data_IF_270507006651
#
_entry.id   IF_270507006651
#
_cell.length_a   1.000
_cell.length_b   1.000
_cell.length_c   1.000
_cell.angle_alpha   90.00
_cell.angle_beta   90.00
_cell.angle_gamma   90.00
#
_symmetry.space_group_name_H-M   'P 1'
#
loop_
_entity.id
_entity.type
_entity.pdbx_description
1 polymer ?
#
# COMPACT_ATOMS: atom_id res chain seq x y z
N UNK A 1 5.53 -26.82 -1.13
CA UNK A 1 5.26 -25.05 -0.79
C UNK A 1 5.98 -24.83 -2.71
N UNK A 2 4.24 -23.40 -2.64
CA UNK A 2 4.67 -23.08 -4.01
C UNK A 2 6.01 -22.24 -4.25
N UNK A 3 6.02 -22.07 -5.41
CA UNK A 3 7.64 -20.78 -5.70
C UNK A 3 6.93 -19.43 -5.36
N UNK A 4 5.90 -18.98 -5.43
CA UNK A 4 5.24 -17.76 -4.74
C UNK A 4 5.59 -17.79 -3.18
N UNK A 5 5.15 -18.70 -2.16
CA UNK A 5 5.34 -19.06 -0.75
C UNK A 5 6.88 -19.05 -0.87
N UNK A 6 7.84 -19.24 -1.20
CA UNK A 6 9.06 -19.29 -1.32
C UNK A 6 9.27 -17.88 -1.64
N UNK A 7 8.89 -17.17 -2.02
CA UNK A 7 9.59 -15.94 -2.53
C UNK A 7 9.01 -14.87 -1.30
N UNK A 8 7.62 -15.25 -1.04
CA UNK A 8 7.36 -14.47 0.46
C UNK A 8 7.69 -14.76 1.42
N UNK A 9 8.31 -15.95 2.11
CA UNK A 9 9.17 -15.85 2.86
C UNK A 9 11.02 -15.55 2.89
N UNK A 10 11.40 -15.76 1.81
CA UNK A 10 12.70 -14.93 1.37
C UNK A 10 12.69 -13.78 1.92
N UNK A 11 11.81 -12.93 1.03
CA UNK A 11 11.73 -11.35 0.88
C UNK A 11 11.17 -11.03 2.18
N UNK A 12 10.28 -11.24 2.74
CA UNK A 12 9.98 -11.06 4.21
C UNK A 12 11.75 -11.16 4.88
N UNK A 13 11.91 -12.30 5.15
CA UNK A 13 13.39 -12.73 5.84
C UNK A 13 14.25 -11.64 5.53
N UNK A 14 14.52 -10.98 4.46
CA UNK A 14 15.10 -9.68 4.07
C UNK A 14 15.44 -8.49 4.42
N UNK A 15 13.84 -8.30 4.24
CA UNK A 15 12.62 -6.77 4.95
C UNK A 15 13.16 -6.71 6.13
N UNK A 16 13.26 -8.45 6.87
CA UNK A 16 13.21 -8.05 8.49
C UNK A 16 14.76 -7.77 9.18
N UNK A 17 15.64 -8.10 8.01
CA UNK A 17 17.38 -8.08 7.99
C UNK A 17 17.81 -6.93 8.11
N UNK A 18 17.07 -5.47 7.20
CA UNK A 18 17.40 -4.62 7.49
C UNK A 18 17.72 -3.65 8.52
N UNK A 19 18.19 -2.61 8.59
CA UNK A 19 18.64 -1.90 9.30
C UNK A 19 17.21 -0.65 9.89
N UNK A 20 17.27 0.13 11.19
CA UNK A 20 16.44 0.99 11.38
C UNK A 20 16.63 2.23 10.10
N UNK A 21 17.87 2.35 10.16
CA UNK A 21 18.54 3.75 9.42
C UNK A 21 18.84 3.15 8.13
N UNK A 22 18.23 1.94 7.36
CA UNK A 22 18.23 1.86 6.05
C UNK A 22 16.14 2.04 5.94
N UNK A 23 15.14 1.84 6.62
CA UNK A 23 14.23 2.13 6.70
C UNK A 23 13.85 3.50 6.67
N UNK A 24 14.35 4.25 7.86
CA UNK A 24 14.39 6.09 8.04
C UNK A 24 14.69 6.77 6.52
N UNK A 25 16.48 6.11 6.02
CA UNK A 25 16.54 6.37 4.73
C UNK A 25 15.70 6.26 3.40
N UNK A 26 15.02 5.20 3.52
CA UNK A 26 14.17 4.70 2.46
C UNK A 26 13.11 5.84 2.73
N UNK A 27 12.23 5.93 3.61
CA UNK A 27 11.00 7.13 4.26
C UNK A 27 11.37 9.03 3.40
N UNK A 28 12.60 8.87 4.02
CA UNK A 28 13.17 10.95 3.94
C UNK A 28 13.15 10.89 1.93
N UNK A 29 13.97 9.73 1.37
CA UNK A 29 13.61 9.53 -0.53
C UNK A 29 12.59 9.34 -0.71
N UNK A 30 11.48 8.48 -0.02
CA UNK A 30 9.62 8.96 -0.61
C UNK A 30 9.29 9.60 -0.25
N UNK A 31 9.29 10.83 0.84
CA UNK A 31 8.82 11.89 1.12
C UNK A 31 9.59 12.67 0.51
N UNK A 32 10.72 12.99 -0.42
CA UNK A 32 11.26 13.90 -1.43
C UNK A 32 10.86 13.68 -2.41
N UNK A 33 10.91 12.40 -2.95
CA UNK A 33 10.01 11.89 -4.23
C UNK A 33 8.00 12.98 -4.19
N UNK A 34 7.86 12.69 -3.53
CA UNK A 34 6.31 12.76 -3.17
C UNK A 34 6.17 14.23 -3.02
N UNK A 35 7.23 14.78 -2.38
CA UNK A 35 7.13 16.61 -2.12
C UNK A 35 7.94 17.12 -3.54
N UNK A 36 8.66 16.25 -4.64
CA UNK A 36 9.29 17.21 -5.13
C UNK A 36 7.98 17.18 -6.44
N UNK A 37 7.06 16.18 -6.44
CA UNK A 37 6.35 16.11 -7.52
C UNK A 37 4.52 16.27 -6.76
N UNK A 38 4.72 17.20 -5.37
CA UNK A 38 3.28 17.43 -5.35
C UNK A 38 2.31 17.74 -6.12
N UNK A 39 2.19 18.56 -7.18
CA UNK A 39 1.15 18.50 -7.77
C UNK A 39 0.46 17.48 -9.00
N UNK A 40 0.80 15.88 -8.42
CA UNK A 40 0.26 15.20 -9.16
C UNK A 40 -0.62 14.23 -8.01
N UNK A 41 -0.63 14.80 -6.44
CA UNK A 41 -0.75 13.80 -5.72
C UNK A 41 -1.89 15.40 -4.84
N UNK A 42 -1.61 16.65 -5.03
CA UNK A 42 -2.69 17.87 -4.17
C UNK A 42 -4.29 17.96 -4.61
N UNK A 43 -4.82 17.70 -4.29
CA UNK A 43 -6.07 17.70 -4.07
C UNK A 43 -6.76 16.28 -4.27
N UNK A 44 -6.20 15.19 -4.69
CA UNK A 44 -6.64 13.68 -4.66
C UNK A 44 -7.28 12.66 -3.98
N UNK A 45 -8.15 12.27 -4.24
CA UNK A 45 -8.99 10.90 -3.21
C UNK A 45 -7.29 10.34 -3.01
N UNK A 46 -6.80 9.53 -1.93
CA UNK A 46 -6.01 8.74 -2.14
C UNK A 46 -5.51 7.73 -0.95
N UNK A 47 -5.93 6.58 -1.69
CA UNK A 47 -5.85 5.29 -0.35
C UNK A 47 -4.19 5.34 -0.20
N UNK A 48 -3.64 4.95 0.96
CA UNK A 48 -2.18 4.68 1.23
C UNK A 48 -2.68 3.71 2.23
N UNK A 49 -1.51 2.71 2.73
CA UNK A 49 -2.30 1.98 3.52
C UNK A 49 -0.89 2.12 5.24
N UNK A 50 -1.03 1.78 5.84
CA UNK A 50 -0.43 1.80 6.93
C UNK A 50 0.54 0.86 7.62
N UNK A 51 1.76 1.64 7.08
CA UNK A 51 2.87 0.41 7.33
C UNK A 51 3.29 -0.09 8.87
N UNK A 52 3.72 -1.74 8.45
CA UNK A 52 3.74 -2.53 10.09
C UNK A 52 5.24 -2.75 8.94
N UNK A 53 6.02 -3.13 10.88
CA UNK A 53 7.41 -3.51 10.74
C UNK A 53 8.55 -2.69 9.96
N UNK A 54 8.86 -3.40 9.27
CA UNK A 54 10.07 -3.04 8.21
C UNK A 54 9.63 -2.83 6.75
N UNK A 55 8.37 -2.66 6.46
CA UNK A 55 7.42 -2.03 5.72
C UNK A 55 7.88 -0.50 4.94
N UNK A 56 8.02 -0.09 3.70
CA UNK A 56 8.41 1.08 3.94
C UNK A 56 7.08 1.84 4.27
N UNK A 57 8.20 3.19 5.19
CA UNK A 57 6.75 3.93 6.14
C UNK A 57 6.15 4.75 5.26
N UNK A 58 4.69 4.89 5.63
CA UNK A 58 3.82 5.46 5.17
C UNK A 58 3.16 6.48 6.24
N UNK A 59 3.60 6.85 7.52
CA UNK A 59 2.62 7.90 8.54
C UNK A 59 3.22 8.76 7.92
N UNK A 60 3.97 9.57 7.99
CA UNK A 60 4.33 10.79 7.63
C UNK A 60 4.04 11.24 6.00
N UNK A 61 4.20 9.91 5.10
CA UNK A 61 3.53 10.28 3.63
C UNK A 61 2.02 10.49 3.65
N UNK A 62 1.40 9.93 4.70
CA UNK A 62 -0.29 10.26 5.27
C UNK A 62 -0.68 11.68 5.67
N UNK A 63 0.55 12.20 6.50
CA UNK A 63 0.38 13.35 7.01
C UNK A 63 0.89 14.38 5.88
N UNK A 64 2.00 14.40 4.57
CA UNK A 64 2.20 14.72 3.82
C UNK A 64 1.16 15.12 2.75
N UNK A 65 0.47 14.11 2.54
CA UNK A 65 -0.40 14.38 1.12
C UNK A 65 -2.06 14.51 2.16
N UNK A 66 -2.25 14.60 2.88
CA UNK A 66 -3.15 15.44 3.96
C UNK A 66 -2.68 17.01 4.28
N UNK A 67 -1.51 17.46 4.56
CA UNK A 67 -1.35 18.86 4.56
C UNK A 67 -0.88 19.38 2.72
N UNK A 68 -1.23 18.34 1.73
CA UNK A 68 -0.86 19.00 0.53
C UNK A 68 -2.87 19.20 -0.09
N UNK A 69 -3.41 18.99 1.03
CA UNK A 69 -4.60 18.99 0.22
C UNK A 69 -5.39 17.79 -0.18
N UNK A 70 -4.74 16.43 0.09
CA UNK A 70 -5.75 15.49 -0.58
C UNK A 70 -6.17 14.97 0.23
N UNK A 71 -7.28 13.92 -0.07
CA UNK A 71 -8.20 13.34 0.99
C UNK A 71 -7.69 12.20 1.58
N UNK A 72 -7.33 11.53 2.49
CA UNK A 72 -6.35 10.40 2.41
C UNK A 72 -7.48 9.31 2.89
N UNK A 73 -7.51 8.32 2.33
CA UNK A 73 -8.13 7.24 3.24
C UNK A 73 -7.45 5.79 3.26
N UNK A 74 -7.88 5.07 4.31
CA UNK A 74 -6.70 3.54 4.33
C UNK A 74 -7.50 2.43 4.61
N UNK A 75 -7.09 1.42 4.16
CA UNK A 75 -8.02 0.17 4.23
C UNK A 75 -8.34 -0.48 5.57
N UNK A 76 -9.32 -0.53 5.73
CA UNK A 76 -9.91 -1.57 7.15
C UNK A 76 -10.34 -2.92 6.76
N UNK A 77 -10.29 -3.48 7.75
CA UNK A 77 -10.55 -5.29 7.31
C UNK A 77 -12.12 -4.99 7.18
N UNK A 78 -12.77 -5.88 6.17
CA UNK A 78 -14.55 -6.27 6.50
C UNK A 78 -14.12 -7.63 7.39
N UNK A 79 -15.12 -7.48 8.51
CA UNK A 79 -15.42 -9.15 9.07
C UNK A 79 -15.80 -10.04 8.04
N UNK A 80 -15.24 -11.14 8.25
CA UNK A 80 -15.48 -12.53 7.41
C UNK A 80 -15.64 -12.44 6.09
N UNK A 81 -14.63 -11.28 5.58
CA UNK A 81 -14.54 -11.24 4.36
C UNK A 81 -13.13 -11.09 3.78
N UNK A 82 -12.49 -11.42 2.85
CA UNK A 82 -11.57 -10.71 2.22
C UNK A 82 -10.92 -9.63 1.28
N UNK A 83 -12.12 -8.80 1.41
CA UNK A 83 -12.32 -7.65 1.12
C UNK A 83 -12.14 -6.56 2.02
N UNK A 84 -11.10 -5.03 1.63
CA UNK A 84 -11.31 -4.12 2.36
C UNK A 84 -12.59 -3.30 2.02
N UNK A 85 -12.22 -1.69 3.17
CA UNK A 85 -13.35 -0.77 2.81
C UNK A 85 -12.30 0.08 2.81
N UNK A 86 -11.96 1.05 2.35
CA UNK A 86 -11.63 2.38 1.88
C UNK A 86 -12.15 3.76 3.23
N UNK A 87 -11.39 3.89 4.59
CA UNK A 87 -12.02 4.80 5.14
C UNK A 87 -11.12 6.14 5.20
N UNK A 88 -11.95 7.40 5.29
CA UNK A 88 -11.29 8.62 5.35
C UNK A 88 -10.13 8.80 6.41
N UNK A 89 -9.85 9.34 6.43
CA UNK A 89 -8.69 9.64 7.77
C UNK A 89 -8.86 10.92 8.04
N UNK A 90 -9.15 11.16 9.78
CA UNK A 90 -9.40 12.70 10.27
C UNK A 90 -8.64 13.81 10.20
N UNK A 91 -7.22 13.72 9.72
CA UNK A 91 -6.04 14.28 9.86
C UNK A 91 -5.53 14.29 11.32
N UNK A 92 -5.94 13.70 12.03
CA UNK A 92 -5.44 13.76 13.72
C UNK A 92 -5.07 12.06 13.51
N UNK A 93 -5.27 10.94 12.43
CA UNK A 93 -4.53 9.97 12.75
C UNK A 93 -5.43 8.92 13.46
N UNK A 94 -7.08 9.19 14.16
CA UNK A 94 -7.68 7.79 15.11
C UNK A 94 -7.20 6.66 13.95
N UNK A 95 -6.82 5.64 14.90
CA UNK A 95 -6.60 4.59 14.54
C UNK A 95 -6.48 3.57 15.74
N UNK A 96 -6.91 2.45 15.16
CA UNK A 96 -7.08 1.76 16.17
C UNK A 96 -6.48 0.26 15.96
N UNK A 97 -5.71 -0.90 16.49
CA UNK A 97 -5.49 -2.00 16.30
C UNK A 97 -6.31 -3.14 16.07
N UNK A 98 -6.22 -3.74 14.72
CA UNK A 98 -7.58 -4.87 14.84
C UNK A 98 -6.72 -6.10 15.39
N UNK A 99 -7.36 -7.31 15.64
CA UNK A 99 -6.94 -8.37 16.17
C UNK A 99 -6.12 -9.40 15.49
N UNK A 100 -5.10 -8.78 13.93
CA UNK A 100 -3.86 -9.26 13.00
C UNK A 100 -2.86 -7.86 13.70
N UNK A 101 -2.95 -7.18 14.35
CA UNK A 101 -2.08 -6.27 15.22
C UNK A 101 -1.75 -4.77 13.91
N UNK A 102 -2.66 -5.07 13.42
CA UNK A 102 -3.02 -3.84 12.14
C UNK A 102 -3.82 -2.64 12.75
N UNK A 103 -3.01 -1.39 12.45
CA UNK A 103 -3.78 -0.17 12.94
C UNK A 103 -4.81 -0.45 12.05
N UNK A 104 -5.81 0.15 11.70
CA UNK A 104 -7.10 0.82 11.30
C UNK A 104 -7.83 2.02 11.51
N UNK A 105 -8.13 2.84 10.15
CA UNK A 105 -8.49 4.24 11.20
C UNK A 105 -10.55 3.72 11.95
N UNK A 106 -10.25 4.71 12.89
CA UNK A 106 -12.03 4.41 13.64
C UNK A 106 -13.25 4.99 12.74
N UNK A 107 -13.03 5.98 11.86
CA UNK A 107 -13.77 6.70 10.67
C UNK A 107 -14.60 5.81 10.14
N UNK A 108 -15.75 6.49 9.92
CA UNK A 108 -16.74 5.81 9.21
C UNK A 108 -16.83 6.18 8.08
N UNK A 109 -16.24 6.83 7.38
CA UNK A 109 -16.52 7.90 5.81
C UNK A 109 -15.55 7.07 5.22
N UNK A 110 -16.37 6.02 4.48
CA UNK A 110 -16.22 5.20 3.43
C UNK A 110 -15.95 5.84 1.83
N UNK A 111 -15.65 5.44 1.00
CA UNK A 111 -15.28 5.83 -0.81
C UNK A 111 -15.17 4.54 -1.17
N UNK A 112 -15.76 4.42 -2.52
CA UNK A 112 -15.81 3.11 -3.37
C UNK A 112 -14.41 3.40 -3.93
N UNK A 113 -14.02 2.37 -4.10
CA UNK A 113 -12.27 2.17 -4.50
C UNK A 113 -12.26 2.84 -6.04
N UNK A 114 -13.35 2.59 -7.06
CA UNK A 114 -13.63 3.36 -8.36
C UNK A 114 -13.33 4.43 -8.39
N UNK A 115 -13.86 5.60 -6.92
CA UNK A 115 -13.25 6.81 -6.72
C UNK A 115 -11.96 7.54 -6.53
N UNK A 116 -11.42 6.71 -5.93
CA UNK A 116 -10.04 6.60 -5.96
C UNK A 116 -9.37 7.54 -6.84
N UNK A 117 -8.67 8.41 -7.06
CA UNK A 117 -7.53 8.80 -7.70
C UNK A 117 -6.43 7.78 -8.01
N UNK A 118 -5.72 7.82 -6.67
CA UNK A 118 -4.58 7.28 -6.07
C UNK A 118 -4.63 5.85 -5.42
N UNK A 119 -4.37 4.89 -5.48
CA UNK A 119 -4.23 3.90 -4.61
C UNK A 119 -2.37 3.43 -4.53
N UNK A 120 -2.04 4.08 -3.07
CA UNK A 120 -0.35 2.79 -2.98
C UNK A 120 -0.84 1.50 -2.27
N UNK A 121 0.27 0.46 -2.87
CA UNK A 121 -0.14 -0.73 -2.34
C UNK A 121 1.39 -0.98 -1.73
N UNK A 122 0.93 -1.95 -0.49
CA UNK A 122 2.06 -2.53 0.15
C UNK A 122 2.61 -3.80 -0.58
N UNK A 123 3.61 -4.39 -0.80
CA UNK A 123 4.04 -5.80 -1.37
C UNK A 123 5.28 -6.22 -0.25
N UNK A 124 5.08 -7.75 -0.17
CA UNK A 124 6.68 -8.51 -0.06
C UNK A 124 7.61 -8.17 -1.39
N UNK A 125 7.43 -8.55 -2.43
CA UNK A 125 8.15 -8.14 -3.79
C UNK A 125 7.38 -7.84 -4.72
N UNK A 126 8.10 -7.69 -5.88
CA UNK A 126 7.77 -6.68 -6.94
C UNK A 126 8.47 -6.87 -8.23
N UNK A 127 7.47 -6.94 -9.34
CA UNK A 127 8.44 -7.33 -10.68
C UNK A 127 8.48 -6.13 -11.69
N UNK A 128 8.99 -5.94 -12.62
CA UNK A 128 9.20 -4.74 -13.51
C UNK A 128 8.15 -4.67 -14.79
N UNK A 129 6.91 -5.65 -14.67
CA UNK A 129 5.58 -5.48 -15.31
C UNK A 129 4.89 -5.05 -14.35
N UNK A 130 5.06 -4.76 -13.38
CA UNK A 130 3.71 -4.47 -12.02
C UNK A 130 3.07 -4.72 -11.33
N UNK A 131 3.50 -6.60 -11.17
CA UNK A 131 3.05 -7.35 -10.40
C UNK A 131 3.72 -7.04 -9.06
N UNK A 132 2.82 -7.73 -8.16
CA UNK A 132 3.78 -7.92 -6.67
C UNK A 132 3.25 -9.17 -6.22
N UNK A 133 3.87 -9.54 -5.35
CA UNK A 133 3.73 -10.49 -4.05
C UNK A 133 3.45 -9.85 -2.96
N UNK A 134 2.08 -9.94 -2.59
CA UNK A 134 1.59 -9.34 -0.57
C UNK A 134 1.61 -10.58 0.01
N UNK A 135 1.43 -9.98 1.24
CA UNK A 135 1.24 -11.19 2.50
C UNK A 135 0.76 -12.52 2.32
N UNK A 136 -0.12 -12.53 1.14
CA UNK A 136 -1.04 -14.38 0.55
C UNK A 136 -2.31 -14.18 1.26
N UNK A 137 -2.88 -13.18 1.62
CA UNK A 137 -3.99 -13.16 1.84
C UNK A 137 -5.12 -12.43 0.49
N UNK A 138 -4.69 -11.87 0.05
CA UNK A 138 -5.22 -11.42 -1.19
C UNK A 138 -6.18 -10.24 -1.14
N UNK A 139 -6.18 -9.36 0.34
CA UNK A 139 -7.22 -8.32 0.77
C UNK A 139 -7.56 -7.30 -0.73
N UNK A 140 -6.43 -6.71 -0.86
CA UNK A 140 -6.14 -6.03 -2.33
C UNK A 140 -6.66 -6.61 -3.47
N UNK A 141 -6.14 -7.58 -4.07
CA UNK A 141 -6.55 -8.35 -4.74
C UNK A 141 -7.96 -8.43 -5.06
N UNK A 142 -8.68 -8.75 -4.26
CA UNK A 142 -10.64 -8.93 -4.16
C UNK A 142 -10.97 -7.90 -3.51
N UNK A 143 -10.75 -6.75 -3.26
CA UNK A 143 -10.78 -5.35 -3.05
C UNK A 143 -11.03 -4.30 -4.37
N UNK A 144 -10.02 -4.86 -5.09
CA UNK A 144 -9.49 -3.97 -6.31
C UNK A 144 -10.21 -4.66 -7.42
N UNK A 145 -10.37 -6.10 -7.47
CA UNK A 145 -11.31 -6.84 -8.52
C UNK A 145 -12.09 -6.07 -9.30
N UNK A 146 -12.12 -5.58 -10.53
CA UNK A 146 -13.12 -5.02 -11.39
C UNK A 146 -13.30 -3.87 -11.10
N UNK A 147 -11.94 -2.78 -10.70
CA UNK A 147 -11.76 -1.24 -10.70
C UNK A 147 -11.70 -0.95 -12.36
N UNK A 148 -11.81 0.14 -12.80
CA UNK A 148 -11.47 0.49 -13.84
C UNK A 148 -9.96 1.17 -13.86
N UNK A 149 -9.19 0.34 -13.88
CA UNK A 149 -7.26 0.53 -13.70
C UNK A 149 -6.86 1.82 -14.74
N UNK A 150 -8.12 1.96 -15.51
CA UNK A 150 -7.54 3.26 -16.45
C UNK A 150 -7.69 4.85 -15.82
N UNK A 151 -8.68 4.92 -14.94
CA UNK A 151 -9.60 6.08 -14.31
C UNK A 151 -8.37 6.20 -12.56
N UNK A 152 -7.43 4.88 -12.48
CA UNK A 152 -7.30 5.10 -11.12
C UNK A 152 -5.27 4.53 -11.12
N UNK A 153 -4.72 5.51 -10.46
CA UNK A 153 -3.66 5.06 -10.33
C UNK A 153 -2.71 4.46 -9.31
N UNK A 154 -2.21 3.14 -9.87
CA UNK A 154 -1.91 2.23 -8.87
C UNK A 154 -0.33 1.54 -8.50
N UNK A 155 -0.02 2.53 -7.57
CA UNK A 155 1.68 2.85 -7.48
C UNK A 155 2.12 1.24 -6.06
N UNK A 156 3.04 0.38 -6.27
CA UNK A 156 3.58 -0.19 -5.53
C UNK A 156 5.11 0.70 -4.69
N UNK A 157 4.81 0.69 -3.30
CA UNK A 157 5.48 1.08 -2.66
C UNK A 157 6.49 -0.07 -1.94
N UNK A 158 7.80 0.07 -2.18
CA UNK A 158 8.65 -1.00 -1.73
C UNK A 158 10.30 -0.48 -1.82
N UNK A 159 10.81 -1.34 -1.22
CA UNK A 159 12.29 -1.02 -0.96
C UNK A 159 13.08 -1.30 -2.27
N UNK A 160 14.15 -0.97 -2.95
CA UNK A 160 14.58 -1.27 -4.17
C UNK A 160 14.69 -3.01 -4.19
N UNK A 161 15.75 -3.34 -2.91
CA UNK A 161 15.89 -5.18 -2.62
C UNK A 161 14.62 -5.80 -3.04
N UNK A 162 13.48 -5.43 -3.14
CA UNK A 162 12.24 -5.77 -3.07
C UNK A 162 12.00 -6.17 -4.47
N UNK A 163 12.85 -5.92 -5.25
CA UNK A 163 12.44 -6.00 -6.69
C UNK A 163 12.63 -7.52 -7.07
N UNK A 164 11.97 -8.27 -7.82
CA UNK A 164 12.37 -9.13 -8.61
C UNK A 164 12.07 -9.51 -9.89
N UNK A 165 12.59 -10.84 -10.64
CA UNK A 165 12.19 -11.19 -12.22
C UNK A 165 10.60 -11.10 -12.53
N UNK A 166 10.38 -11.88 -11.81
CA UNK A 166 8.85 -12.26 -12.15
C UNK A 166 7.97 -13.00 -10.60
N UNK A 167 7.09 -12.22 -10.45
CA UNK A 167 6.30 -11.89 -9.71
C UNK A 167 5.17 -13.34 -9.73
N UNK A 168 5.69 -14.35 -10.79
CA UNK A 168 4.23 -15.28 -11.00
C UNK A 168 3.31 -15.02 -10.78
N UNK A 169 2.54 -13.79 -12.00
CA UNK A 169 1.15 -13.68 -11.87
C UNK A 169 -0.22 -14.60 -12.19
N UNK A 170 -1.31 -14.55 -11.43
CA UNK A 170 -2.21 -15.55 -11.63
C UNK A 170 -3.67 -14.39 -12.27
N UNK A 171 -4.19 -14.91 -12.78
CA UNK A 171 -5.25 -13.94 -13.05
C UNK A 171 -6.12 -12.89 -12.64
N UNK A 172 -6.30 -13.71 -11.61
CA UNK A 172 -6.66 -12.40 -10.20
C UNK A 172 -5.88 -11.46 -9.65
N UNK A 173 -4.24 -11.51 -9.91
CA UNK A 173 -3.04 -10.42 -9.32
C UNK A 173 -3.37 -9.12 -10.14
N UNK A 174 -3.65 -8.13 -9.57
CA UNK A 174 -3.92 -6.87 -10.03
C UNK A 174 -2.48 -6.47 -10.24
N UNK A 175 -2.80 -5.64 -11.39
CA UNK A 175 -1.30 -5.29 -12.08
C UNK A 175 -1.31 -3.40 -11.98
N UNK A 176 -0.18 -3.36 -10.87
CA UNK A 176 0.46 -1.60 -10.83
C UNK A 176 1.01 -0.86 -11.85
N UNK A 177 0.67 0.28 -11.71
CA UNK A 177 1.33 0.85 -13.26
C UNK A 177 2.81 1.58 -13.33
N UNK A 178 3.20 1.75 -14.22
CA UNK A 178 4.97 1.61 -14.01
C UNK A 178 5.49 2.78 -14.22
#
# INVERSE_FOLDING_TARGET
MTKKSYLRKEYIELRNGITFDEVDNAEINLLSIVRNNSELYANKKVSCYWSIGKELPTHELVLMLSGIGSEVYLPKMIDNSKKLKFVKTDGQLSLRENNLGISEPIGNTEIDPNELDIIFLPCVCFDKKGYRIGMGKGYYDYSLAGIDSSSIELIILAHEFQKIENCLPEDHDIKAHM
#
